data_IF_122633745503
#
_entry.id   IF_122633745503
#
_cell.length_a   1.000
_cell.length_b   1.000
_cell.length_c   1.000
_cell.angle_alpha   90.00
_cell.angle_beta   90.00
_cell.angle_gamma   90.00
#
_symmetry.space_group_name_H-M   'P 1'
#
loop_
_entity.id
_entity.type
_entity.pdbx_description
1 polymer ?
#
# COMPACT_ATOMS: atom_id res chain seq x y z
N UNK A 1 -4.65 0.86 26.16
CA UNK A 1 -6.06 -0.90 25.62
C UNK A 1 -7.13 -0.18 24.89
N UNK A 2 -7.64 1.52 25.32
CA UNK A 2 -8.93 1.79 24.73
C UNK A 2 -8.74 2.70 23.41
N UNK A 3 -7.96 3.23 23.36
CA UNK A 3 -7.32 4.15 22.22
C UNK A 3 -7.43 3.59 20.37
N UNK A 4 -7.02 2.14 20.28
CA UNK A 4 -7.07 1.85 19.33
C UNK A 4 -8.16 1.39 18.66
N UNK A 5 -8.88 1.30 19.04
CA UNK A 5 -10.17 0.74 19.14
C UNK A 5 -10.98 1.75 18.84
N UNK A 6 -11.12 2.90 19.28
CA UNK A 6 -11.19 4.25 18.79
C UNK A 6 -10.88 4.76 17.35
N UNK A 7 -9.70 4.41 16.70
CA UNK A 7 -9.03 4.58 15.90
C UNK A 7 -9.91 3.58 14.52
N UNK A 8 -9.92 2.64 15.01
CA UNK A 8 -10.13 1.36 14.10
C UNK A 8 -11.78 1.93 13.93
N UNK A 9 -12.75 2.35 14.91
CA UNK A 9 -13.76 2.46 14.59
C UNK A 9 -14.19 4.05 13.59
N UNK A 10 -13.43 4.59 13.87
CA UNK A 10 -13.48 6.12 13.01
C UNK A 10 -13.08 5.42 11.20
N UNK A 11 -11.86 4.40 11.62
CA UNK A 11 -11.55 4.02 9.69
C UNK A 11 -12.34 3.39 9.38
N UNK A 12 -12.95 2.29 9.50
CA UNK A 12 -14.35 1.69 9.54
C UNK A 12 -15.52 2.87 8.67
N UNK A 13 -16.40 3.77 9.39
CA UNK A 13 -17.19 5.07 9.48
C UNK A 13 -16.37 5.39 8.07
N UNK A 14 -15.29 6.14 8.30
CA UNK A 14 -14.79 6.73 6.97
C UNK A 14 -14.79 5.98 5.65
N UNK A 15 -14.36 4.68 5.42
CA UNK A 15 -14.15 3.83 4.99
C UNK A 15 -15.61 3.36 3.72
N UNK A 16 -16.76 3.26 4.91
CA UNK A 16 -18.06 2.99 4.66
C UNK A 16 -18.30 3.95 3.64
N UNK A 17 -18.38 4.91 4.14
CA UNK A 17 -18.82 6.22 3.33
C UNK A 17 -18.06 6.68 1.84
N UNK A 18 -16.55 6.26 1.86
CA UNK A 18 -15.57 6.10 0.81
C UNK A 18 -16.29 5.23 0.02
N UNK A 19 -16.82 4.25 0.12
CA UNK A 19 -17.35 3.02 -0.66
C UNK A 19 -18.50 3.09 -1.13
N UNK A 20 -19.53 3.93 -0.19
CA UNK A 20 -20.46 4.23 -0.59
C UNK A 20 -20.97 5.57 -1.61
N UNK A 21 -20.31 6.70 -1.24
CA UNK A 21 -20.14 7.28 -2.38
C UNK A 21 -18.69 7.28 -3.60
N UNK A 22 -18.21 6.54 -3.75
CA UNK A 22 -17.21 6.00 -4.90
C UNK A 22 -16.43 7.20 -4.52
N UNK A 23 -15.82 7.83 -3.21
CA UNK A 23 -14.77 8.97 -3.31
C UNK A 23 -14.03 8.72 -2.06
N UNK A 24 -12.92 8.87 -2.91
CA UNK A 24 -11.75 8.65 -1.57
C UNK A 24 -10.55 10.11 -1.64
N UNK A 25 -10.67 10.56 -0.60
CA UNK A 25 -9.56 11.84 -0.25
C UNK A 25 -8.56 11.54 -0.28
N UNK A 26 -7.86 12.83 -1.13
CA UNK A 26 -6.75 13.18 -1.77
C UNK A 26 -5.33 12.25 -1.38
N UNK A 27 -5.46 13.09 0.64
CA UNK A 27 -4.83 12.28 1.24
C UNK A 27 -4.46 11.30 1.40
N UNK A 28 -5.51 9.64 1.16
CA UNK A 28 -5.48 8.77 0.68
C UNK A 28 -4.44 8.17 -0.23
N UNK A 29 -3.78 9.02 -1.16
CA UNK A 29 -3.05 8.68 -2.51
C UNK A 29 -1.89 9.43 -1.90
N UNK A 30 -1.60 10.56 -0.93
CA UNK A 30 -0.44 11.13 -0.22
C UNK A 30 0.46 9.39 -0.52
N UNK A 31 1.75 10.45 -0.29
CA UNK A 31 2.87 9.26 -0.37
C UNK A 31 4.40 9.95 -0.50
N UNK A 32 4.68 9.11 0.65
CA UNK A 32 6.36 9.63 1.09
C UNK A 32 7.35 8.87 -0.01
N UNK A 33 7.97 9.66 -1.40
CA UNK A 33 9.16 8.76 -2.34
C UNK A 33 10.45 8.57 -1.26
N UNK A 34 10.54 7.42 -1.22
CA UNK A 34 12.16 6.83 -1.02
C UNK A 34 13.09 6.49 -2.10
N UNK A 35 14.02 6.98 -2.12
CA UNK A 35 14.71 6.38 -3.28
C UNK A 35 15.43 4.61 -2.94
N UNK A 36 15.68 4.01 -2.80
CA UNK A 36 16.44 2.35 -2.54
C UNK A 36 17.40 2.45 -3.93
N UNK A 37 18.45 1.98 -3.01
CA UNK A 37 19.74 1.60 -4.43
C UNK A 37 19.34 -0.07 -4.46
N UNK A 38 19.89 -0.05 -5.92
CA UNK A 38 19.40 -1.61 -6.90
C UNK A 38 20.82 -2.91 -6.22
N UNK A 39 20.58 -3.66 -5.42
CA UNK A 39 21.75 -4.61 -5.32
C UNK A 39 22.86 -4.99 -6.68
N UNK A 40 23.64 -4.76 -6.18
CA UNK A 40 24.48 -5.35 -7.06
C UNK A 40 24.64 -5.10 -8.63
N UNK A 41 25.04 -3.42 -8.77
CA UNK A 41 25.30 -2.40 -9.26
C UNK A 41 26.44 -1.98 -9.26
N UNK A 42 27.45 -1.91 -10.25
CA UNK A 42 28.62 -0.67 -9.45
C UNK A 42 28.74 0.30 -9.59
N UNK A 43 29.70 1.12 -9.20
CA UNK A 43 29.66 2.31 -8.40
C UNK A 43 29.30 3.30 -9.52
N UNK A 44 29.60 3.19 -10.38
CA UNK A 44 29.48 3.91 -11.60
C UNK A 44 28.23 4.20 -12.49
N UNK A 45 26.95 3.08 -12.47
CA UNK A 45 25.56 2.59 -12.57
C UNK A 45 25.00 3.32 -11.38
N UNK A 46 25.27 3.16 -9.70
CA UNK A 46 25.06 4.26 -8.90
C UNK A 46 24.89 5.54 -8.70
N UNK A 47 25.44 5.71 -9.88
CA UNK A 47 25.67 7.66 -10.05
C UNK A 47 24.69 7.99 -10.64
N UNK A 48 23.91 7.03 -11.38
CA UNK A 48 22.92 7.45 -12.72
C UNK A 48 22.02 7.09 -11.81
N UNK A 49 20.66 7.92 -12.49
CA UNK A 49 19.29 7.56 -11.65
C UNK A 49 18.61 5.93 -12.43
N UNK A 50 19.22 5.42 -13.53
CA UNK A 50 18.85 4.19 -13.60
C UNK A 50 19.61 2.78 -12.39
N UNK A 51 20.62 3.15 -11.35
CA UNK A 51 20.93 2.91 -10.33
C UNK A 51 20.24 2.84 -8.69
N UNK A 52 19.17 3.34 -9.15
CA UNK A 52 17.86 3.14 -8.13
C UNK A 52 16.59 2.86 -8.51
N UNK A 53 15.51 2.94 -7.21
CA UNK A 53 14.12 2.53 -7.22
C UNK A 53 13.47 3.61 -6.47
N UNK A 54 13.01 4.57 -7.37
CA UNK A 54 11.81 5.12 -6.39
C UNK A 54 11.06 4.57 -5.77
N UNK A 55 10.15 4.36 -4.95
CA UNK A 55 9.23 3.80 -4.26
C UNK A 55 8.17 4.61 -3.57
N UNK A 56 7.21 4.75 -3.65
CA UNK A 56 6.26 5.58 -3.06
C UNK A 56 5.58 4.72 -1.92
N UNK A 57 5.72 5.80 -0.78
CA UNK A 57 5.29 4.59 0.41
C UNK A 57 3.93 5.26 1.05
N UNK A 58 2.56 4.93 0.61
CA UNK A 58 1.50 5.14 0.91
C UNK A 58 1.18 5.01 2.35
N UNK A 59 0.12 5.69 3.25
CA UNK A 59 -0.29 5.85 4.11
C UNK A 59 -0.35 4.75 5.00
N UNK A 60 -0.92 4.53 5.75
CA UNK A 60 -1.77 3.18 6.21
C UNK A 60 -3.08 2.94 5.69
N UNK A 61 -3.72 4.08 5.45
CA UNK A 61 -5.30 4.26 5.40
C UNK A 61 -5.29 3.87 3.61
N UNK A 62 -4.15 4.70 2.39
CA UNK A 62 -4.11 4.25 1.64
C UNK A 62 -4.08 3.02 1.16
N UNK A 63 -2.87 2.29 1.99
CA UNK A 63 -2.89 1.25 1.74
C UNK A 63 -4.35 -0.11 1.95
N UNK A 64 -4.73 0.27 3.40
CA UNK A 64 -5.91 -0.66 3.21
C UNK A 64 -6.69 -0.30 2.32
N UNK A 65 -7.14 0.94 1.73
CA UNK A 65 -7.81 1.03 0.47
C UNK A 65 -7.38 0.55 -0.47
N UNK A 66 -6.37 0.48 -1.14
CA UNK A 66 -5.61 -0.20 -2.15
C UNK A 66 -6.59 -1.83 -2.13
N UNK A 67 -6.33 -2.38 -0.74
CA UNK A 67 -6.37 -3.79 -0.33
C UNK A 67 -7.87 -4.03 -0.67
N UNK A 68 -8.98 -2.99 -0.38
CA UNK A 68 -10.02 -3.13 -0.35
C UNK A 68 -10.45 -2.92 -1.69
N UNK A 69 -10.03 -2.34 -2.51
CA UNK A 69 -10.13 -2.28 -4.27
C UNK A 69 -9.61 -3.73 -4.59
N UNK A 70 -8.25 -4.32 -4.13
CA UNK A 70 -8.08 -5.21 -4.86
C UNK A 70 -9.29 -6.53 -4.73
N UNK A 71 -9.81 -6.76 -3.18
CA UNK A 71 -11.14 -7.39 -3.28
C UNK A 71 -11.99 -7.11 -4.02
N UNK A 72 -12.92 -6.31 -3.78
CA UNK A 72 -13.62 -5.53 -4.53
C UNK A 72 -13.54 -5.94 -5.99
N UNK A 73 -12.76 -5.95 -6.80
CA UNK A 73 -12.17 -6.03 -8.00
C UNK A 73 -12.06 -7.25 -8.55
N UNK A 74 -11.65 -8.42 -7.15
CA UNK A 74 -11.34 -9.85 -7.66
C UNK A 74 -10.16 -9.80 -8.09
N UNK A 75 -9.24 -8.81 -7.75
CA UNK A 75 -7.94 -9.00 -8.55
C UNK A 75 -6.77 -9.90 -7.11
N UNK A 76 -5.88 -10.99 -7.87
CA UNK A 76 -5.17 -11.50 -6.65
C UNK A 76 -4.11 -10.54 -6.72
N UNK A 77 -3.58 -10.66 -5.10
CA UNK A 77 -2.83 -10.42 -4.52
C UNK A 77 -2.07 -10.75 -4.04
N UNK A 78 -0.31 -10.33 -4.06
CA UNK A 78 0.75 -10.77 -3.26
C UNK A 78 1.24 -9.97 -2.46
N UNK A 79 2.01 -10.26 -1.19
CA UNK A 79 2.45 -10.48 -0.10
C UNK A 79 4.40 -10.32 -0.40
N UNK A 80 5.25 -9.19 0.30
CA UNK A 80 6.31 -9.05 0.44
C UNK A 80 6.49 -9.06 1.94
N UNK A 81 6.80 -10.43 2.43
CA UNK A 81 7.19 -10.03 3.38
C UNK A 81 9.19 -10.71 3.63
N UNK A 82 9.66 -9.73 4.05
CA UNK A 82 11.66 -9.92 3.64
C UNK A 82 12.13 -9.75 2.58
N UNK A 83 12.61 -10.79 2.38
CA UNK A 83 13.15 -11.67 0.89
C UNK A 83 12.02 -12.17 0.39
N UNK A 84 10.93 -12.33 1.04
CA UNK A 84 9.97 -13.42 0.22
C UNK A 84 8.74 -12.90 -0.54
N UNK A 85 8.02 -12.86 -1.61
CA UNK A 85 6.97 -12.48 -2.07
C UNK A 85 6.14 -14.11 -2.13
N UNK A 86 5.06 -13.97 -1.40
CA UNK A 86 3.85 -14.90 -1.63
C UNK A 86 3.55 -15.39 -3.29
N UNK A 87 2.69 -16.39 -3.11
CA UNK A 87 2.02 -16.98 -4.35
C UNK A 87 0.82 -15.84 -4.68
N UNK A 88 0.08 -15.59 -5.91
CA UNK A 88 -0.76 -14.84 -5.79
C UNK A 88 -1.74 -15.75 -4.91
N UNK A 89 -2.74 -14.52 -4.36
CA UNK A 89 -3.96 -15.00 -3.65
C UNK A 89 -5.10 -14.00 -3.93
N UNK A 90 -6.09 -14.70 -3.34
CA UNK A 90 -7.42 -14.11 -3.85
C UNK A 90 -7.60 -13.57 -2.47
N UNK A 91 -8.10 -12.41 -1.56
CA UNK A 91 -8.60 -11.64 -0.24
C UNK A 91 -9.85 -12.69 -0.51
N UNK A 92 -9.97 -13.59 0.21
CA UNK A 92 -11.20 -14.98 0.64
C UNK A 92 -12.19 -13.64 1.35
N UNK A 93 -13.70 -13.38 0.62
CA UNK A 93 -15.03 -12.93 1.41
C UNK A 93 -15.33 -13.77 2.69
N UNK A 94 -14.95 -13.45 3.72
CA UNK A 94 -15.39 -13.96 5.06
C UNK A 94 -17.02 -14.22 5.38
#
# INVERSE_FOLDING_TARGET
MRSYECVACSLRSDLDICIACGYFPARYKESNVTVLRKAGKSLEVLRTPRGYRPISLLNTVGKLTALIRSYLTSRSSRLKVDSRLSEPFDIERG
#
